data_IF_118254106157
#
_entry.id   IF_118254106157
#
_cell.length_a   1.000
_cell.length_b   1.000
_cell.length_c   1.000
_cell.angle_alpha   90.00
_cell.angle_beta   90.00
_cell.angle_gamma   90.00
#
_symmetry.space_group_name_H-M   'P 1'
#
loop_
_entity.id
_entity.type
_entity.pdbx_description
1 polymer ?
#
# COMPACT_ATOMS: atom_id res chain seq x y z
N UNK A 1 -10.70 26.40 -16.76
CA UNK A 1 -10.28 25.66 -15.48
C UNK A 1 -8.47 26.24 -15.52
N UNK A 2 -8.03 25.98 -15.93
CA UNK A 2 -6.40 26.67 -15.53
C UNK A 2 -6.23 28.38 -15.53
N UNK A 3 -7.06 28.83 -16.22
CA UNK A 3 -6.96 30.57 -16.11
C UNK A 3 -7.96 30.92 -15.27
N UNK A 4 -8.77 30.64 -14.75
CA UNK A 4 -9.49 30.74 -14.09
C UNK A 4 -8.69 30.86 -12.77
N UNK A 5 -7.97 29.88 -12.46
CA UNK A 5 -7.67 29.69 -11.49
C UNK A 5 -6.21 30.57 -10.74
N UNK A 6 -5.42 31.10 -12.30
CA UNK A 6 -4.19 31.80 -12.11
C UNK A 6 -5.20 33.41 -11.73
N UNK A 7 -6.33 33.48 -12.75
CA UNK A 7 -6.64 34.87 -12.07
C UNK A 7 -7.20 34.91 -10.66
N UNK A 8 -7.42 33.64 -9.70
CA UNK A 8 -7.72 33.83 -8.52
C UNK A 8 -6.57 33.78 -7.98
N UNK A 9 -5.43 33.73 -7.99
CA UNK A 9 -4.68 33.97 -7.31
C UNK A 9 -3.54 35.37 -7.34
N UNK A 10 -3.85 35.66 -8.49
CA UNK A 10 -3.86 36.69 -8.99
C UNK A 10 -4.46 38.02 -8.08
N UNK A 11 -5.56 37.83 -7.66
CA UNK A 11 -6.25 38.38 -6.60
C UNK A 11 -6.38 38.09 -5.11
N UNK A 12 -5.28 37.59 -4.51
CA UNK A 12 -5.11 37.36 -3.60
C UNK A 12 -3.76 38.41 -3.48
N UNK A 13 -3.70 39.10 -1.97
CA UNK A 13 -2.80 39.72 -1.69
C UNK A 13 -2.10 39.03 -0.28
N UNK A 14 -1.22 37.94 -0.85
CA UNK A 14 -0.40 37.36 -0.43
C UNK A 14 0.67 38.00 0.19
N UNK A 15 0.50 38.29 1.84
CA UNK A 15 1.03 38.87 2.80
C UNK A 15 2.55 37.65 2.77
N UNK A 16 3.93 38.60 1.45
CA UNK A 16 4.98 38.02 1.41
C UNK A 16 6.03 38.68 2.23
N UNK A 17 5.30 39.30 3.19
CA UNK A 17 6.70 39.86 4.66
C UNK A 17 7.03 38.68 5.35
N UNK A 18 8.47 38.84 5.44
CA UNK A 18 9.35 38.08 5.82
C UNK A 18 8.70 37.81 7.55
N UNK A 19 8.53 36.89 8.05
CA UNK A 19 8.05 36.83 9.30
C UNK A 19 8.69 37.57 10.89
N UNK A 20 8.12 37.76 11.52
CA UNK A 20 9.24 38.53 12.65
C UNK A 20 10.03 36.95 13.19
N UNK A 21 11.40 37.91 13.51
CA UNK A 21 12.05 36.45 14.13
C UNK A 21 11.40 35.89 15.55
N UNK A 22 11.86 34.57 15.27
CA UNK A 22 10.99 33.85 16.89
C UNK A 22 9.73 33.34 16.48
N UNK A 23 9.36 33.69 15.13
CA UNK A 23 8.07 33.01 14.48
C UNK A 23 8.36 31.74 15.25
N UNK A 24 9.11 30.97 14.26
CA UNK A 24 9.69 29.38 14.06
C UNK A 24 9.27 28.82 15.85
N UNK A 25 9.88 28.88 16.77
CA UNK A 25 10.51 29.08 18.33
C UNK A 25 8.96 29.16 18.79
N UNK A 26 8.32 30.10 18.50
CA UNK A 26 7.07 30.51 19.73
C UNK A 26 5.34 29.55 18.89
N UNK A 27 6.10 29.19 17.37
CA UNK A 27 4.99 27.93 16.75
C UNK A 27 5.35 26.54 17.76
N UNK A 28 6.76 26.21 17.80
CA UNK A 28 7.04 25.06 18.48
C UNK A 28 6.54 25.01 19.69
N UNK A 29 6.60 26.32 20.66
CA UNK A 29 6.40 26.03 21.79
C UNK A 29 4.92 26.11 22.27
N UNK A 30 4.11 26.30 21.20
CA UNK A 30 2.68 26.56 20.99
C UNK A 30 2.71 24.56 21.07
N UNK A 31 3.26 24.11 20.01
CA UNK A 31 2.68 22.73 19.64
C UNK A 31 3.10 21.91 20.50
N UNK A 32 4.23 22.28 21.29
CA UNK A 32 4.91 21.53 22.29
C UNK A 32 4.06 21.50 23.91
N UNK A 33 3.23 23.10 24.06
CA UNK A 33 2.19 23.20 24.93
C UNK A 33 0.94 22.05 24.52
N UNK A 34 0.95 22.12 23.21
CA UNK A 34 -0.49 21.44 22.94
C UNK A 34 -0.50 20.29 22.88
N UNK A 35 0.35 19.61 22.87
CA UNK A 35 0.93 18.12 23.17
C UNK A 35 1.04 17.84 24.54
N UNK A 36 1.12 18.98 25.32
CA UNK A 36 1.37 18.57 27.08
C UNK A 36 -0.26 18.22 27.27
N UNK A 37 -0.31 17.52 28.21
CA UNK A 37 -1.92 17.89 28.79
C UNK A 37 -1.19 18.02 30.02
N UNK A 38 -2.01 18.85 30.70
CA UNK A 38 -1.19 20.04 31.67
C UNK A 38 -1.51 19.21 33.10
N UNK A 39 -0.52 19.09 34.13
CA UNK A 39 -0.25 18.61 35.56
C UNK A 39 -1.55 18.68 36.39
N UNK A 40 -2.41 18.06 36.30
CA UNK A 40 -3.49 18.30 37.33
C UNK A 40 -2.93 18.96 38.78
N UNK A 41 -3.56 19.97 39.39
CA UNK A 41 -2.74 20.73 40.40
C UNK A 41 -3.82 20.04 41.10
N UNK A 42 -3.70 19.55 42.28
CA UNK A 42 -4.27 19.58 43.86
C UNK A 42 -4.59 20.48 44.49
N UNK A 43 -5.49 20.70 44.56
CA UNK A 43 -5.80 21.93 46.33
C UNK A 43 -7.27 21.45 46.57
N UNK A 44 -6.92 21.10 47.64
CA UNK A 44 -8.57 21.00 48.70
C UNK A 44 -9.08 22.07 48.63
N UNK A 45 -10.53 21.77 48.98
CA UNK A 45 -11.80 22.95 49.79
C UNK A 45 -13.12 21.94 50.20
N UNK A 46 -13.69 21.92 51.12
CA UNK A 46 -14.91 21.28 51.64
C UNK A 46 -15.74 22.06 51.49
N UNK A 47 -17.10 21.08 50.71
CA UNK A 47 -18.16 21.05 51.75
C UNK A 47 -19.56 20.90 50.59
N UNK A 48 -19.91 19.82 51.00
CA UNK A 48 -21.59 19.02 51.12
C UNK A 48 -22.27 18.58 50.26
N UNK A 49 -22.69 17.51 50.01
CA UNK A 49 -24.21 17.22 49.81
C UNK A 49 -24.98 17.50 48.99
N UNK A 50 -25.41 16.34 47.70
CA UNK A 50 -26.72 15.94 47.84
C UNK A 50 -26.64 14.46 47.25
N UNK A 51 -27.77 13.58 47.84
CA UNK A 51 -27.71 12.19 47.46
C UNK A 51 -28.17 12.31 46.10
N UNK A 52 -28.22 11.14 45.11
CA UNK A 52 -29.65 10.13 44.41
C UNK A 52 -29.38 9.46 43.24
N UNK A 53 -29.30 8.32 43.57
CA UNK A 53 -29.72 7.30 42.61
C UNK A 53 -29.29 6.82 41.09
N UNK A 54 -28.44 5.85 40.95
CA UNK A 54 -28.28 4.42 39.84
C UNK A 54 -29.03 4.68 38.68
N UNK A 55 -28.71 4.10 37.39
CA UNK A 55 -27.79 2.67 37.28
C UNK A 55 -26.75 2.34 36.81
N UNK A 56 -26.40 1.41 36.58
CA UNK A 56 -24.94 0.73 36.17
C UNK A 56 -25.02 0.52 34.35
N UNK A 57 -24.34 1.35 33.82
CA UNK A 57 -24.19 1.61 32.39
C UNK A 57 -22.70 0.63 32.40
N UNK A 58 -22.60 -0.63 31.47
CA UNK A 58 -21.10 -1.56 31.25
C UNK A 58 -20.40 -0.09 30.36
N UNK A 59 -19.42 0.00 30.94
CA UNK A 59 -18.96 1.35 30.41
C UNK A 59 -17.40 0.41 29.50
N UNK A 60 -17.79 -0.33 28.33
CA UNK A 60 -16.56 -0.96 27.60
C UNK A 60 -15.68 0.12 27.55
N UNK A 61 -14.13 -0.06 28.24
CA UNK A 61 -13.24 1.19 28.06
C UNK A 61 -12.74 0.79 26.53
N UNK A 62 -12.99 1.54 25.26
CA UNK A 62 -12.09 1.66 24.20
C UNK A 62 -11.21 2.17 24.24
N UNK A 63 -10.32 2.45 24.93
CA UNK A 63 -9.04 2.95 25.03
C UNK A 63 -7.61 2.48 24.16
N UNK A 64 -7.87 1.31 24.10
CA UNK A 64 -7.02 0.80 23.04
C UNK A 64 -6.62 0.54 21.60
N UNK A 65 -7.91 0.96 21.09
CA UNK A 65 -7.83 1.29 19.46
C UNK A 65 -7.63 2.29 18.94
N UNK A 66 -7.50 3.09 19.93
CA UNK A 66 -7.23 4.33 18.93
C UNK A 66 -5.92 5.12 18.71
N UNK A 67 -5.13 4.11 19.38
CA UNK A 67 -3.59 4.42 19.25
C UNK A 67 -3.27 4.14 17.68
N UNK A 68 -3.63 3.46 17.35
CA UNK A 68 -3.26 2.62 15.89
C UNK A 68 -3.70 3.23 14.42
N UNK A 69 -5.10 4.16 14.93
CA UNK A 69 -6.34 4.95 14.15
C UNK A 69 -5.21 5.57 12.86
N UNK A 70 -4.08 6.77 13.79
CA UNK A 70 -3.46 7.36 12.57
C UNK A 70 -2.55 6.88 11.89
N UNK A 71 -2.33 5.49 12.20
CA UNK A 71 -0.88 4.99 11.79
C UNK A 71 -1.55 3.99 10.46
N UNK A 72 -3.01 3.74 10.90
CA UNK A 72 -3.68 2.76 10.02
C UNK A 72 -4.13 3.67 8.93
N UNK A 73 -4.54 5.09 8.86
CA UNK A 73 -5.04 6.25 8.27
C UNK A 73 -3.85 6.27 6.96
N UNK A 74 -3.11 6.68 7.74
CA UNK A 74 -1.37 7.08 6.46
C UNK A 74 -1.17 6.10 5.57
N UNK A 75 -1.35 4.77 6.30
CA UNK A 75 -1.18 3.33 5.56
C UNK A 75 -2.14 2.91 4.62
N UNK A 76 -3.40 3.22 4.69
CA UNK A 76 -4.81 3.36 4.28
C UNK A 76 -4.59 4.72 2.79
N UNK A 77 -3.97 5.54 3.17
CA UNK A 77 -3.76 6.33 2.38
C UNK A 77 -2.81 6.37 1.15
N UNK A 78 -1.55 5.81 1.66
CA UNK A 78 -0.31 5.31 0.55
C UNK A 78 -0.98 4.12 0.02
N UNK A 79 -1.33 3.10 0.30
CA UNK A 79 -1.93 2.08 0.13
C UNK A 79 -3.09 2.31 -1.45
N UNK A 80 -4.05 2.97 -0.53
CA UNK A 80 -4.57 3.89 -1.75
C UNK A 80 -4.32 4.01 -3.11
N UNK A 81 -3.48 5.22 -2.86
CA UNK A 81 -2.93 5.37 -3.78
C UNK A 81 -1.95 4.27 -4.81
N UNK A 82 -1.37 3.51 -4.42
CA UNK A 82 -0.66 2.03 -4.83
C UNK A 82 -1.61 1.17 -5.89
N UNK A 83 -2.81 1.00 -5.20
CA UNK A 83 -3.95 0.86 -5.74
C UNK A 83 -4.51 0.85 -7.21
N UNK A 84 -4.78 2.07 -6.98
CA UNK A 84 -5.61 3.07 -7.87
C UNK A 84 -4.56 3.43 -9.40
N UNK A 85 -3.41 3.16 -9.45
CA UNK A 85 -2.67 2.92 -10.15
C UNK A 85 -2.80 1.65 -11.17
N UNK A 86 -4.17 1.94 -11.76
CA UNK A 86 -4.49 1.00 -12.75
C UNK A 86 -3.20 0.65 -13.63
N UNK A 87 -3.49 -1.25 -13.90
CA UNK A 87 -2.45 -1.30 -14.75
C UNK A 87 -2.92 -1.29 -16.34
N UNK A 88 -2.49 0.30 -16.90
CA UNK A 88 -2.28 0.63 -18.22
C UNK A 88 -1.31 -0.18 -18.85
N UNK A 89 -1.26 -1.50 -19.21
CA UNK A 89 -0.56 -1.76 -19.91
C UNK A 89 -1.00 -1.96 -21.41
N UNK A 90 -0.16 -1.20 -22.08
CA UNK A 90 -0.16 -0.60 -23.10
C UNK A 90 0.74 -0.83 -23.78
N UNK A 91 0.55 -2.19 -24.70
CA UNK A 91 1.01 -3.59 -25.59
C UNK A 91 1.85 -2.72 -26.67
N UNK A 92 3.46 -2.13 -26.16
CA UNK A 92 3.56 -1.19 -26.73
C UNK A 92 4.80 -1.98 -27.79
N UNK A 93 5.01 -3.25 -27.95
CA UNK A 93 5.98 -3.80 -28.51
C UNK A 93 4.54 -3.92 -29.78
N UNK A 94 3.94 -3.58 -29.96
CA UNK A 94 3.05 -4.09 -31.80
C UNK A 94 3.46 -3.04 -32.65
N UNK A 95 4.23 -1.40 -32.30
CA UNK A 95 5.08 -0.95 -33.09
C UNK A 95 6.28 -1.79 -33.84
N UNK A 96 7.53 -2.96 -33.22
CA UNK A 96 8.23 -2.86 -33.24
C UNK A 96 7.77 -4.14 -34.20
N UNK A 97 6.86 -5.36 -33.65
CA UNK A 97 6.73 -6.48 -33.97
C UNK A 97 5.12 -6.90 -34.00
N UNK A 98 4.46 -7.55 -34.96
CA UNK A 98 3.30 -8.04 -34.35
C UNK A 98 3.35 -9.46 -33.80
N UNK A 99 4.23 -10.21 -34.38
CA UNK A 99 4.40 -11.60 -33.82
C UNK A 99 4.97 -11.09 -32.07
N UNK A 100 5.86 -10.35 -31.46
CA UNK A 100 5.88 -10.26 -30.53
C UNK A 100 4.92 -9.89 -29.69
N UNK A 101 3.91 -8.76 -30.45
CA UNK A 101 2.73 -8.18 -29.48
C UNK A 101 2.31 -9.29 -28.89
N UNK A 102 1.77 -10.27 -30.10
CA UNK A 102 0.53 -11.21 -29.92
C UNK A 102 1.48 -12.20 -28.75
N UNK A 103 2.67 -12.40 -28.66
CA UNK A 103 3.39 -13.38 -27.63
C UNK A 103 3.51 -12.72 -26.30
N UNK A 104 3.01 -10.98 -25.64
CA UNK A 104 3.15 -10.62 -24.90
C UNK A 104 2.03 -10.79 -24.61
N UNK A 105 1.00 -10.36 -25.06
CA UNK A 105 -0.50 -11.00 -24.87
C UNK A 105 -0.81 -11.68 -24.14
N UNK A 106 -0.36 -13.20 -24.93
CA UNK A 106 -0.64 -14.87 -24.43
C UNK A 106 -0.06 -14.64 -23.01
N UNK A 107 1.50 -14.34 -22.98
CA UNK A 107 2.01 -14.17 -21.30
C UNK A 107 1.42 -13.89 -20.69
N UNK A 108 0.86 -12.10 -20.91
CA UNK A 108 0.20 -11.75 -19.57
C UNK A 108 -1.19 -12.33 -19.03
N UNK A 109 -1.91 -12.66 -20.21
CA UNK A 109 -3.06 -13.80 -19.84
C UNK A 109 -3.07 -14.70 -18.98
N UNK A 110 -1.83 -15.59 -19.09
CA UNK A 110 -1.38 -16.26 -18.36
C UNK A 110 -0.76 -16.21 -17.12
N UNK A 111 -0.28 -15.05 -16.94
CA UNK A 111 0.45 -14.62 -15.76
C UNK A 111 -1.12 -14.03 -14.65
N UNK A 112 -1.81 -13.21 -15.89
CA UNK A 112 -2.90 -12.47 -15.11
C UNK A 112 -4.06 -13.92 -14.39
N UNK A 113 -4.34 -14.86 -15.17
CA UNK A 113 -5.15 -16.35 -14.75
C UNK A 113 -4.35 -17.46 -13.49
N UNK A 114 -2.88 -17.12 -13.54
CA UNK A 114 -2.22 -17.79 -12.67
C UNK A 114 -2.28 -16.92 -11.14
N UNK A 115 -2.56 -15.56 -11.48
CA UNK A 115 -2.34 -14.61 -9.98
C UNK A 115 -3.84 -14.23 -9.93
N UNK A 116 -4.85 -14.53 -10.60
CA UNK A 116 -6.44 -14.99 -9.74
C UNK A 116 -6.42 -16.05 -9.22
N UNK A 117 -5.95 -17.04 -9.66
CA UNK A 117 -6.15 -19.07 -9.34
C UNK A 117 -5.25 -18.83 -8.30
N UNK A 118 -3.90 -17.91 -7.91
CA UNK A 118 -3.36 -18.22 -6.72
C UNK A 118 -3.84 -17.42 -5.72
N UNK A 119 -4.69 -15.99 -5.86
CA UNK A 119 -5.45 -15.27 -4.59
C UNK A 119 -6.59 -16.13 -4.47
N UNK A 120 -7.24 -16.82 -5.08
CA UNK A 120 -8.16 -17.69 -5.09
C UNK A 120 -7.87 -18.43 -3.27
N UNK A 121 -6.21 -19.20 -3.25
CA UNK A 121 -5.97 -20.08 -2.37
C UNK A 121 -5.57 -19.41 -1.03
N UNK A 122 -6.03 -17.66 -1.15
CA UNK A 122 -5.93 -17.21 -0.23
C UNK A 122 -7.12 -17.62 1.69
N UNK A 123 -5.89 -17.58 2.96
CA UNK A 123 -6.63 -17.58 4.10
C UNK A 123 -5.43 -17.02 5.39
N UNK A 124 -5.55 -16.95 6.21
CA UNK A 124 -4.56 -16.35 7.41
C UNK A 124 -3.67 -17.11 7.51
N UNK A 125 -3.00 -18.29 6.63
CA UNK A 125 -2.13 -19.13 7.13
C UNK A 125 -1.06 -19.15 5.19
N UNK A 126 -1.90 -18.93 4.81
CA UNK A 126 -0.99 -18.57 3.58
C UNK A 126 -0.57 -17.03 2.76
N UNK A 127 -1.46 -15.87 3.62
CA UNK A 127 -1.22 -14.50 3.07
C UNK A 127 -0.12 -14.17 2.66
N UNK A 128 0.80 -14.24 3.60
CA UNK A 128 1.94 -14.33 4.00
C UNK A 128 2.98 -14.98 2.08
N UNK A 129 3.24 -15.98 2.00
CA UNK A 129 3.27 -16.50 0.35
C UNK A 129 2.55 -15.80 -0.53
N UNK A 130 1.27 -15.56 -0.37
CA UNK A 130 1.09 -14.80 -1.49
C UNK A 130 1.23 -13.32 -1.55
N UNK A 131 1.68 -12.73 -0.63
CA UNK A 131 1.87 -11.31 -0.10
C UNK A 131 3.03 -11.11 -0.98
N UNK A 132 4.04 -12.30 -0.52
CA UNK A 132 5.84 -11.66 -0.85
C UNK A 132 5.63 -12.36 -1.96
N UNK A 133 5.09 -13.35 -2.90
CA UNK A 133 4.78 -13.51 -4.61
C UNK A 133 4.03 -12.38 -5.50
N UNK A 134 3.50 -11.38 -5.04
CA UNK A 134 2.97 -10.44 -4.65
C UNK A 134 3.76 -9.19 -5.27
N UNK A 135 4.57 -8.98 -4.56
CA UNK A 135 5.97 -8.04 -4.19
C UNK A 135 7.02 -8.64 -5.49
N UNK A 136 7.17 -9.67 -5.04
CA UNK A 136 8.16 -9.95 -6.27
C UNK A 136 7.86 -9.63 -7.96
N UNK A 137 7.02 -10.34 -7.99
CA UNK A 137 5.99 -10.11 -9.49
C UNK A 137 5.85 -8.75 -9.99
N UNK A 138 5.80 -7.53 -8.55
CA UNK A 138 5.46 -6.44 -8.93
C UNK A 138 7.71 -5.93 -9.64
N UNK A 139 7.98 -6.66 -8.92
CA UNK A 139 9.59 -6.05 -9.63
C UNK A 139 9.93 -6.81 -10.48
N UNK A 140 9.17 -8.06 -10.72
CA UNK A 140 9.80 -8.33 -12.26
C UNK A 140 8.98 -7.71 -13.35
N UNK A 141 7.66 -7.01 -13.04
CA UNK A 141 7.00 -6.38 -13.61
C UNK A 141 7.95 -4.73 -14.46
N UNK A 142 8.04 -4.07 -12.99
CA UNK A 142 9.16 -3.17 -13.24
C UNK A 142 10.26 -3.47 -14.20
N UNK A 143 11.53 -4.65 -13.72
CA UNK A 143 11.98 -4.66 -14.85
C UNK A 143 11.94 -5.06 -16.60
N UNK A 144 10.78 -5.61 -16.60
CA UNK A 144 10.32 -5.71 -17.92
C UNK A 144 10.23 -4.45 -18.76
N UNK A 145 9.48 -3.39 -17.75
CA UNK A 145 9.14 -2.32 -18.40
C UNK A 145 10.60 -1.62 -19.03
N UNK A 146 11.99 -1.62 -18.17
CA UNK A 146 12.82 -1.06 -18.52
C UNK A 146 13.50 -1.84 -19.88
N UNK A 147 13.33 -3.37 -20.10
CA UNK A 147 13.85 -4.22 -21.35
C UNK A 147 12.86 -3.32 -22.42
N UNK A 148 11.85 -3.09 -21.81
CA UNK A 148 10.87 -2.68 -22.76
C UNK A 148 11.58 -1.80 -23.70
N UNK A 149 11.38 -0.44 -22.20
CA UNK A 149 12.34 0.71 -23.32
C UNK A 149 13.63 0.71 -23.52
N UNK A 150 14.31 -0.19 -23.55
CA UNK A 150 15.43 0.03 -23.97
C UNK A 150 15.49 -1.05 -25.39
N UNK A 151 14.86 -1.87 -25.56
CA UNK A 151 14.31 -2.51 -26.79
C UNK A 151 13.99 -1.56 -28.13
N UNK A 152 13.45 -0.14 -27.25
CA UNK A 152 12.51 0.34 -28.19
C UNK A 152 13.84 1.32 -28.44
N UNK A 153 15.45 1.30 -27.73
CA UNK A 153 16.36 2.38 -28.16
C UNK A 153 17.26 1.58 -28.98
N UNK A 154 16.90 0.32 -29.23
CA UNK A 154 18.09 -1.05 -29.72
C UNK A 154 17.31 -2.18 -30.01
N UNK A 155 16.42 -2.46 -30.67
CA UNK A 155 15.50 -3.10 -31.22
C UNK A 155 16.11 -4.25 -31.68
N UNK A 156 17.39 -3.85 -32.03
CA UNK A 156 17.97 -4.98 -33.26
C UNK A 156 18.50 -5.91 -32.62
N UNK A 157 18.98 -5.62 -31.10
CA UNK A 157 19.84 -6.76 -30.41
C UNK A 157 18.75 -8.16 -29.60
N UNK A 158 18.76 -9.33 -29.86
CA UNK A 158 17.86 -10.52 -29.97
C UNK A 158 18.49 -10.73 -28.35
N UNK A 159 19.23 -10.48 -27.53
CA UNK A 159 19.64 -10.56 -26.31
C UNK A 159 18.30 -9.50 -25.32
N UNK A 160 18.13 -9.00 -26.26
CA UNK A 160 17.32 -8.02 -25.60
C UNK A 160 15.44 -8.69 -25.68
N UNK A 161 15.26 -9.43 -26.36
CA UNK A 161 13.96 -9.92 -26.70
C UNK A 161 14.20 -11.65 -25.57
N UNK A 162 15.50 -12.32 -25.91
CA UNK A 162 15.74 -13.00 -24.63
C UNK A 162 15.51 -12.59 -22.68
N UNK A 163 15.89 -11.61 -22.77
CA UNK A 163 15.55 -10.83 -21.42
C UNK A 163 14.11 -10.37 -21.32
N UNK A 164 13.08 -10.07 -21.93
CA UNK A 164 11.97 -10.17 -21.80
C UNK A 164 11.21 -11.54 -21.71
N UNK A 165 11.33 -12.56 -22.45
CA UNK A 165 11.86 -13.48 -22.59
C UNK A 165 11.23 -14.36 -20.93
N UNK A 166 12.80 -14.24 -20.47
CA UNK A 166 13.25 -14.90 -19.55
C UNK A 166 12.58 -14.16 -18.30
N UNK A 167 12.42 -12.83 -18.06
CA UNK A 167 11.22 -12.14 -17.25
C UNK A 167 9.93 -12.67 -16.98
N UNK A 168 9.29 -13.29 -18.46
CA UNK A 168 7.72 -13.95 -18.48
C UNK A 168 7.88 -14.98 -17.69
N UNK A 169 9.39 -16.07 -18.37
CA UNK A 169 9.51 -17.43 -17.30
C UNK A 169 9.14 -17.12 -15.83
N UNK A 170 10.54 -16.41 -15.89
CA UNK A 170 10.61 -16.01 -14.23
C UNK A 170 9.25 -15.65 -13.27
N UNK A 171 8.40 -15.24 -13.75
CA UNK A 171 7.14 -14.55 -13.56
C UNK A 171 6.25 -16.02 -13.17
N UNK A 172 6.29 -16.65 -14.19
CA UNK A 172 5.33 -18.06 -13.92
C UNK A 172 5.79 -18.92 -13.11
N UNK A 173 7.50 -18.92 -13.03
CA UNK A 173 7.99 -19.75 -12.17
C UNK A 173 7.56 -19.63 -10.60
N UNK A 174 7.70 -17.96 -10.45
CA UNK A 174 7.71 -17.69 -9.15
C UNK A 174 5.88 -17.85 -8.60
N UNK A 175 5.12 -17.49 -9.61
CA UNK A 175 3.55 -18.05 -8.91
C UNK A 175 3.20 -19.42 -9.00
N UNK A 176 3.85 -20.60 -9.61
CA UNK A 176 3.62 -21.66 -9.72
C UNK A 176 4.72 -22.30 -8.37
N UNK A 177 5.81 -21.90 -8.00
CA UNK A 177 5.99 -21.81 -6.45
C UNK A 177 5.68 -21.25 -5.45
N UNK A 178 4.77 -20.39 -5.09
CA UNK A 178 4.11 -19.82 -4.63
C UNK A 178 3.22 -20.92 -4.28
N UNK A 179 2.17 -21.81 -5.29
CA UNK A 179 1.01 -22.49 -5.55
C UNK A 179 1.70 -23.80 -4.88
N UNK A 180 2.90 -23.97 -4.96
CA UNK A 180 3.52 -24.98 -4.45
C UNK A 180 3.91 -25.43 -3.13
N UNK A 181 4.19 -23.97 -2.61
CA UNK A 181 4.26 -23.58 -0.72
C UNK A 181 2.70 -23.75 -0.66
N UNK A 182 1.77 -23.13 -1.26
CA UNK A 182 0.46 -22.88 -0.15
C UNK A 182 0.24 -24.56 -0.58
N UNK A 183 0.33 -25.26 -1.14
CA UNK A 183 -0.48 -27.07 -0.93
C UNK A 183 0.60 -27.38 -0.10
N UNK A 184 1.83 -26.94 0.20
CA UNK A 184 2.57 -28.03 1.21
C UNK A 184 2.47 -27.01 2.60
N UNK A 185 1.94 -25.92 2.94
CA UNK A 185 1.60 -25.77 4.22
C UNK A 185 0.42 -26.00 4.16
N UNK A 186 -1.17 -26.13 3.38
CA UNK A 186 -2.24 -26.72 3.95
C UNK A 186 -2.47 -28.41 3.68
N UNK A 187 -1.26 -29.13 3.26
CA UNK A 187 -0.86 -30.32 3.91
C UNK A 187 -0.51 -30.61 5.44
N UNK A 188 0.81 -29.61 5.63
CA UNK A 188 1.05 -29.59 6.71
C UNK A 188 0.08 -29.06 8.02
N UNK A 189 -1.03 -28.52 7.76
CA UNK A 189 -1.89 -28.28 8.82
C UNK A 189 -3.68 -28.91 8.62
N UNK A 190 -3.41 -30.26 7.78
CA UNK A 190 -4.61 -31.12 7.83
C UNK A 190 -3.80 -32.53 8.70
N UNK A 191 -2.66 -32.38 8.56
CA UNK A 191 -1.61 -33.56 9.18
C UNK A 191 -1.99 -33.22 10.84
N UNK A 192 -1.49 -31.75 11.45
CA UNK A 192 -1.52 -31.36 12.49
C UNK A 192 -2.81 -31.58 13.04
N UNK A 193 -3.76 -31.03 12.52
CA UNK A 193 -5.34 -31.27 12.62
C UNK A 193 -5.64 -33.03 13.33
N UNK A 194 -5.25 -33.73 12.56
CA UNK A 194 -5.81 -35.26 12.48
C UNK A 194 -4.66 -35.89 13.20
N UNK A 195 -4.06 -35.47 14.06
CA UNK A 195 -3.05 -35.96 14.79
C UNK A 195 -3.66 -35.33 16.55
N UNK A 196 -4.60 -34.66 16.60
CA UNK A 196 -4.88 -33.88 17.87
C UNK A 196 -6.32 -34.35 17.88
N UNK A 197 -6.95 -35.49 16.73
CA UNK A 197 -8.00 -36.31 17.39
C UNK A 197 -8.11 -37.63 17.93
#
# INVERSE_FOLDING_TARGET
MKDEMKEWFKKQDFDLTDLPQGHEQRFLDKLEAACQEEPTKEAAENNEVHQETKPKGRIIKMSAILKWSAAAVIALMIGSASFMAGRSQTYELKSVSPEMAAAQSNYVEAIDQQLAALNQLQSPATERIIADAKASLQKLETDYKKIQKDFRSNSENPAVIDAMIQNFKTRILLLEDARAQIKAKEQQLKKQQNELI
#
